data_IF_823056234835
#
_entry.id   IF_823056234835
#
_cell.length_a   1.000
_cell.length_b   1.000
_cell.length_c   1.000
_cell.angle_alpha   90.00
_cell.angle_beta   90.00
_cell.angle_gamma   90.00
#
_symmetry.space_group_name_H-M   'P 1'
#
loop_
_entity.id
_entity.type
_entity.pdbx_description
1 polymer ?
#
# COMPACT_ATOMS: atom_id res chain seq x y z
N UNK A 1 -4.44 9.03 -20.53
CA UNK A 1 -4.53 10.02 -19.83
C UNK A 1 -5.42 10.33 -19.02
N UNK A 2 -5.44 10.76 -18.31
CA UNK A 2 -6.60 10.87 -17.05
C UNK A 2 -6.08 12.46 -16.64
N UNK A 3 -7.05 13.25 -16.30
CA UNK A 3 -6.99 14.70 -15.57
C UNK A 3 -7.71 15.18 -14.40
N UNK A 4 -7.90 15.29 -13.39
CA UNK A 4 -8.53 15.10 -12.24
C UNK A 4 -8.38 16.40 -11.64
N UNK A 5 -9.38 16.85 -11.05
CA UNK A 5 -9.53 18.22 -10.15
C UNK A 5 -10.39 17.88 -9.56
N UNK A 6 -10.38 18.33 -7.51
CA UNK A 6 -11.24 18.72 -6.95
C UNK A 6 -11.01 20.58 -6.34
N UNK A 7 -11.97 20.68 -6.14
CA UNK A 7 -12.35 22.16 -5.45
C UNK A 7 -13.37 23.00 -5.97
N UNK A 8 -13.29 24.18 -5.50
CA UNK A 8 -14.35 25.03 -6.00
C UNK A 8 -13.78 25.42 -7.54
N UNK A 9 -14.19 24.38 -8.45
CA UNK A 9 -13.77 24.51 -9.91
C UNK A 9 -15.30 24.62 -11.03
N UNK A 10 -14.64 25.37 -11.76
CA UNK A 10 -15.96 25.40 -12.80
C UNK A 10 -15.61 24.44 -13.78
N UNK A 11 -16.09 23.60 -14.43
CA UNK A 11 -16.40 21.86 -14.99
C UNK A 11 -15.56 22.70 -16.28
N UNK A 12 -16.38 23.41 -17.14
CA UNK A 12 -16.52 24.04 -18.44
C UNK A 12 -14.94 24.66 -18.43
N UNK A 13 -14.96 25.82 -17.59
CA UNK A 13 -13.55 26.19 -17.77
C UNK A 13 -12.05 25.42 -17.60
N UNK A 14 -12.24 24.75 -16.55
CA UNK A 14 -11.39 23.89 -16.57
C UNK A 14 -11.26 22.60 -17.40
N UNK A 15 -11.92 22.59 -18.47
CA UNK A 15 -11.93 21.59 -19.59
C UNK A 15 -11.22 22.42 -20.88
N UNK A 16 -11.59 23.75 -21.04
CA UNK A 16 -11.12 24.31 -21.81
C UNK A 16 -9.91 25.19 -21.70
N UNK A 17 -9.17 25.03 -20.75
CA UNK A 17 -7.77 25.23 -19.70
C UNK A 17 -7.07 24.07 -20.71
N UNK A 18 -7.67 22.93 -19.77
CA UNK A 18 -6.75 21.82 -20.49
C UNK A 18 -6.36 21.37 -21.70
N UNK A 19 -7.65 21.49 -22.62
CA UNK A 19 -7.44 21.50 -24.36
C UNK A 19 -6.75 22.66 -24.80
N UNK A 20 -6.81 23.62 -24.18
CA UNK A 20 -5.44 24.65 -24.57
C UNK A 20 -4.01 24.28 -24.51
N UNK A 21 -4.03 23.82 -22.98
CA UNK A 21 -2.45 23.30 -22.60
C UNK A 21 -2.15 22.14 -23.29
N UNK A 22 -3.00 21.07 -23.81
CA UNK A 22 -2.62 19.94 -24.00
C UNK A 22 -2.65 19.70 -25.35
N UNK A 23 -2.86 20.98 -26.55
CA UNK A 23 -3.30 20.91 -28.03
C UNK A 23 -1.87 19.96 -28.54
N UNK A 24 -0.90 20.17 -28.12
CA UNK A 24 0.40 19.69 -28.85
C UNK A 24 0.70 17.70 -27.58
N UNK A 25 0.23 16.96 -27.14
CA UNK A 25 0.49 15.95 -26.83
C UNK A 25 0.16 15.13 -27.85
N UNK A 26 1.25 14.43 -28.03
CA UNK A 26 1.69 13.09 -28.80
C UNK A 26 0.37 12.16 -28.53
N UNK A 27 -0.11 11.87 -30.18
CA UNK A 27 -0.66 10.81 -29.35
C UNK A 27 0.05 9.22 -29.43
N UNK A 28 -0.27 8.82 -28.12
CA UNK A 28 0.69 7.51 -27.40
C UNK A 28 0.45 6.30 -28.41
N UNK A 29 1.87 6.03 -28.61
CA UNK A 29 2.03 4.64 -29.23
C UNK A 29 1.40 3.59 -28.03
N UNK A 30 0.42 2.69 -28.76
CA UNK A 30 -0.02 1.73 -27.97
C UNK A 30 1.07 0.52 -27.74
N UNK A 31 1.89 0.60 -26.94
CA UNK A 31 2.94 -0.33 -26.02
C UNK A 31 2.57 -1.59 -25.81
N UNK A 32 2.41 -2.82 -25.75
CA UNK A 32 2.00 -3.82 -25.96
C UNK A 32 2.29 -4.16 -24.18
N UNK A 33 1.73 -4.00 -23.20
CA UNK A 33 2.09 -4.38 -21.91
C UNK A 33 2.62 -5.70 -22.00
N UNK A 34 3.63 -6.26 -21.35
CA UNK A 34 3.87 -7.68 -20.39
C UNK A 34 3.08 -7.74 -19.01
N UNK A 35 2.65 -9.13 -19.00
CA UNK A 35 1.82 -9.98 -17.97
C UNK A 35 3.16 -9.57 -17.09
N UNK A 36 2.48 -9.16 -15.52
CA UNK A 36 3.59 -8.90 -14.82
C UNK A 36 3.70 -10.27 -14.32
N UNK A 37 5.51 -11.13 -14.07
CA UNK A 37 6.02 -12.25 -13.89
C UNK A 37 6.72 -12.02 -11.92
N UNK A 38 5.62 -12.18 -11.25
CA UNK A 38 6.91 -12.04 -9.51
C UNK A 38 7.81 -13.03 -9.57
N UNK A 39 8.53 -13.01 -8.98
CA UNK A 39 9.96 -13.38 -9.02
C UNK A 39 10.70 -13.11 -7.91
N UNK A 40 10.77 -14.25 -7.12
CA UNK A 40 11.32 -14.22 -5.58
C UNK A 40 12.92 -14.01 -5.73
N UNK A 41 13.10 -13.34 -4.85
CA UNK A 41 14.90 -12.60 -4.74
C UNK A 41 15.60 -12.26 -3.46
N UNK A 42 16.46 -11.97 -3.81
CA UNK A 42 17.25 -10.93 -2.68
C UNK A 42 18.26 -10.37 -2.79
N UNK A 43 17.89 -8.73 -2.50
CA UNK A 43 18.93 -8.02 -2.54
C UNK A 43 19.66 -7.36 -1.67
N UNK A 44 20.48 -7.11 -1.54
CA UNK A 44 21.56 -6.41 -0.13
C UNK A 44 22.49 -5.20 -0.92
N UNK A 45 22.15 -4.14 0.02
CA UNK A 45 23.14 -3.10 -0.23
C UNK A 45 23.83 -2.14 1.44
N UNK A 46 25.05 -2.22 0.96
CA UNK A 46 25.84 -1.72 2.46
C UNK A 46 25.66 -0.33 2.26
N UNK A 47 25.22 0.81 3.33
CA UNK A 47 25.47 1.76 3.31
C UNK A 47 25.81 2.18 5.12
N UNK A 48 26.63 3.02 5.08
CA UNK A 48 26.97 3.72 6.28
C UNK A 48 25.70 4.10 7.02
N UNK A 49 24.52 3.90 7.61
CA UNK A 49 23.56 4.04 8.17
C UNK A 49 23.53 4.11 9.28
N UNK A 50 22.85 4.52 10.29
CA UNK A 50 22.10 4.15 11.92
C UNK A 50 21.30 2.96 11.94
N UNK A 51 20.84 2.45 11.30
CA UNK A 51 19.75 1.27 11.25
C UNK A 51 19.91 0.53 9.97
N UNK A 52 19.24 -0.73 10.06
CA UNK A 52 19.15 -1.74 9.09
C UNK A 52 17.99 -1.19 8.34
N UNK A 53 17.62 -1.37 7.15
CA UNK A 53 16.29 -1.64 6.70
C UNK A 53 16.18 -2.77 6.20
N UNK A 54 15.50 -3.30 6.71
CA UNK A 54 14.60 -5.03 6.33
C UNK A 54 13.38 -4.79 5.41
N UNK A 55 13.17 -5.22 4.27
CA UNK A 55 12.01 -5.02 3.14
C UNK A 55 12.05 -6.80 2.88
N UNK A 56 10.39 -7.35 3.23
CA UNK A 56 10.36 -8.36 2.79
C UNK A 56 9.14 -8.24 1.95
N UNK A 57 9.14 -8.96 0.59
CA UNK A 57 8.24 -8.51 -0.28
C UNK A 57 7.44 -10.06 -0.52
N UNK A 58 6.26 -10.03 -0.70
CA UNK A 58 5.82 -11.14 -1.28
C UNK A 58 4.65 -10.94 -2.58
N UNK A 59 4.19 -12.03 -3.42
CA UNK A 59 2.99 -12.06 -4.44
C UNK A 59 2.03 -11.17 -3.49
N UNK A 60 1.58 -9.91 -4.03
CA UNK A 60 -0.28 -9.81 -4.04
C UNK A 60 -0.90 -9.76 -4.64
N UNK A 61 -2.08 -9.03 -5.18
CA UNK A 61 -2.93 -9.33 -5.58
C UNK A 61 -2.94 -8.06 -6.43
N UNK A 62 -3.93 -8.03 -7.80
CA UNK A 62 -4.53 -7.13 -8.27
C UNK A 62 -5.87 -6.41 -7.81
N UNK A 63 -5.71 -4.92 -8.43
CA UNK A 63 -7.27 -4.45 -8.36
C UNK A 63 -8.51 -5.50 -8.27
N UNK A 64 -8.76 -6.11 -9.43
CA UNK A 64 -9.81 -6.80 -9.88
C UNK A 64 -10.18 -8.01 -8.83
N UNK A 65 -9.19 -8.47 -8.43
CA UNK A 65 -9.31 -9.64 -7.67
C UNK A 65 -10.02 -9.39 -6.17
N UNK A 66 -10.99 -10.58 -6.29
CA UNK A 66 -12.23 -10.10 -5.33
C UNK A 66 -11.87 -10.34 -3.26
N UNK A 67 -10.33 -10.92 -3.15
CA UNK A 67 -9.94 -10.67 -1.94
C UNK A 67 -8.89 -9.38 -1.64
N UNK A 68 -9.73 -8.52 -2.93
CA UNK A 68 -8.62 -7.43 -2.59
C UNK A 68 -8.65 -6.22 -1.43
N UNK A 69 -10.38 -6.43 -1.06
CA UNK A 69 -10.28 -5.54 0.62
C UNK A 69 -9.76 -6.59 1.64
N UNK A 70 -9.71 -7.70 1.46
CA UNK A 70 -9.57 -8.47 2.23
C UNK A 70 -7.89 -8.50 2.89
N UNK A 71 -7.14 -8.52 1.75
CA UNK A 71 -5.67 -8.03 1.60
C UNK A 71 -5.69 -6.54 2.25
N UNK A 72 -6.03 -5.59 1.98
CA UNK A 72 -6.21 -4.63 2.86
C UNK A 72 -6.49 -4.21 4.47
N UNK A 73 -7.41 -5.08 4.73
CA UNK A 73 -7.81 -5.52 6.02
C UNK A 73 -6.70 -6.35 6.79
N UNK A 74 -6.17 -6.84 5.69
CA UNK A 74 -4.79 -8.22 6.49
C UNK A 74 -3.58 -7.34 6.57
N UNK A 75 -3.48 -6.45 5.89
CA UNK A 75 -2.69 -5.46 5.58
C UNK A 75 -2.82 -4.51 7.17
N UNK A 76 -3.67 -3.74 7.45
CA UNK A 76 -4.36 -3.06 8.21
C UNK A 76 -3.67 -4.00 9.76
N UNK A 77 -4.58 -4.78 10.25
CA UNK A 77 -4.55 -5.69 11.30
C UNK A 77 -3.22 -6.07 11.12
N UNK A 78 -2.05 -6.79 10.46
CA UNK A 78 -0.79 -6.96 10.63
C UNK A 78 0.10 -5.81 10.93
N UNK A 79 0.20 -4.79 10.53
CA UNK A 79 1.01 -3.81 10.53
C UNK A 79 0.80 -1.98 10.28
N UNK A 80 -0.32 -1.84 10.22
CA UNK A 80 -1.29 -0.81 9.84
C UNK A 80 -1.12 0.47 11.08
N UNK A 81 -0.84 0.01 11.81
CA UNK A 81 -0.37 1.25 13.18
C UNK A 81 0.49 0.61 14.20
N UNK A 82 -0.18 1.29 15.29
CA UNK A 82 0.66 1.27 16.94
C UNK A 82 -0.23 0.09 17.51
N UNK A 83 -1.69 -0.14 17.43
CA UNK A 83 -2.25 -1.58 17.94
C UNK A 83 -2.09 -2.76 16.63
N UNK A 84 -1.14 -2.54 15.69
CA UNK A 84 -1.31 -3.77 14.69
C UNK A 84 -0.45 -5.28 15.38
N UNK A 85 -0.53 -5.90 14.63
CA UNK A 85 0.15 -7.23 15.29
C UNK A 85 1.60 -7.09 15.55
N UNK A 86 2.48 -7.16 14.04
CA UNK A 86 4.09 -6.64 14.10
C UNK A 86 4.01 -5.65 15.26
N UNK A 87 3.56 -4.57 15.39
CA UNK A 87 4.08 -3.32 16.22
C UNK A 87 3.58 -4.21 17.48
N UNK A 88 3.02 -4.74 18.36
CA UNK A 88 2.99 -4.64 19.22
C UNK A 88 3.64 -6.02 19.84
N UNK A 89 3.82 -7.18 18.87
CA UNK A 89 5.17 -8.43 19.35
C UNK A 89 5.91 -8.14 18.95
N UNK A 90 6.57 -6.98 18.25
CA UNK A 90 7.95 -6.83 17.57
C UNK A 90 8.26 -5.38 18.18
N UNK A 91 7.91 -4.39 18.33
CA UNK A 91 8.33 -3.07 18.80
C UNK A 91 8.03 -2.97 20.36
N UNK A 92 6.98 -2.95 20.59
CA UNK A 92 6.27 -2.73 22.06
C UNK A 92 6.76 -3.75 23.16
N UNK A 93 6.51 -4.80 22.94
CA UNK A 93 6.71 -6.27 23.67
C UNK A 93 8.81 -6.26 24.18
N UNK A 94 9.11 -6.85 22.85
CA UNK A 94 10.72 -6.97 22.81
C UNK A 94 11.70 -5.92 22.03
N UNK A 95 10.88 -4.89 21.69
CA UNK A 95 12.24 -3.52 21.17
C UNK A 95 12.89 -3.75 20.71
N UNK A 96 12.65 -4.72 19.05
CA UNK A 96 13.71 -4.94 18.09
C UNK A 96 13.56 -3.88 17.11
N UNK A 97 13.23 -3.14 16.44
CA UNK A 97 12.27 -2.48 15.55
C UNK A 97 12.42 -0.65 16.01
N UNK A 98 12.66 0.10 15.49
CA UNK A 98 12.41 1.63 15.32
C UNK A 98 11.15 1.87 15.09
N UNK A 99 10.71 1.00 13.92
CA UNK A 99 9.50 0.99 13.65
C UNK A 99 8.93 -0.28 12.74
N UNK A 100 8.11 -0.40 12.18
CA UNK A 100 7.28 -1.73 11.42
C UNK A 100 6.34 -1.48 10.96
N UNK A 101 5.91 -1.92 9.62
CA UNK A 101 4.64 -1.36 8.86
C UNK A 101 4.21 -2.75 7.76
N UNK A 102 3.23 -2.63 7.60
CA UNK A 102 2.71 -3.19 6.14
C UNK A 102 2.38 -2.81 5.64
N UNK A 103 2.51 -3.00 4.17
CA UNK A 103 1.86 -2.16 2.63
C UNK A 103 1.35 -3.25 1.64
N UNK A 104 0.35 -3.08 0.92
CA UNK A 104 -0.24 -3.44 -0.22
C UNK A 104 -0.29 -2.82 -1.33
N UNK A 105 0.37 -3.06 -2.55
CA UNK A 105 0.58 -2.25 -3.38
C UNK A 105 0.13 -3.15 -5.03
N UNK A 106 -1.39 -3.10 -4.97
CA UNK A 106 -1.56 -3.25 -6.08
C UNK A 106 -2.11 -2.22 -7.67
N UNK A 107 -1.35 -3.45 -8.87
CA UNK A 107 -1.85 -3.26 -10.10
C UNK A 107 -2.90 -3.56 -11.15
N UNK A 108 -2.61 -3.78 -12.36
CA UNK A 108 -3.96 -3.94 -13.14
C UNK A 108 -3.71 -5.78 -13.19
N UNK A 109 -2.60 -6.31 -13.19
CA UNK A 109 -2.38 -7.80 -13.38
C UNK A 109 -1.13 -8.22 -12.15
N UNK A 110 -1.06 -7.63 -11.40
CA UNK A 110 -0.65 -7.97 -10.32
C UNK A 110 -0.24 -7.32 -9.36
N UNK A 111 0.12 -7.68 -8.24
CA UNK A 111 0.33 -6.74 -6.87
C UNK A 111 1.78 -7.75 -6.25
N UNK A 112 2.13 -6.23 -4.54
CA UNK A 112 3.34 -6.91 -3.76
C UNK A 112 2.83 -6.21 -2.30
N UNK A 113 2.32 -7.37 -1.25
CA UNK A 113 2.25 -7.49 -0.41
C UNK A 113 3.76 -7.09 0.43
N UNK A 114 3.78 -6.10 1.21
CA UNK A 114 5.09 -6.14 1.75
C UNK A 114 5.26 -5.65 3.20
N UNK A 115 6.84 -5.92 4.32
CA UNK A 115 6.85 -5.62 5.34
C UNK A 115 7.91 -4.39 4.96
N UNK A 116 7.95 -3.43 5.93
CA UNK A 116 9.08 -2.52 6.05
C UNK A 116 9.49 -2.49 7.27
N UNK A 117 10.79 -2.90 8.08
CA UNK A 117 11.19 -2.33 9.37
C UNK A 117 12.42 -1.30 9.29
N UNK A 118 12.78 -0.94 10.40
CA UNK A 118 13.93 -0.35 10.45
C UNK A 118 14.42 -1.17 12.16
N UNK A 119 15.48 -1.36 12.11
CA UNK A 119 16.35 -2.52 13.07
C UNK A 119 17.80 -2.28 13.66
N UNK A 120 18.33 -2.35 14.13
CA UNK A 120 19.93 -2.19 14.86
C UNK A 120 20.62 -3.42 14.80
N UNK A 121 21.67 -3.52 14.10
CA UNK A 121 22.87 -4.61 13.90
C UNK A 121 22.47 -5.79 15.22
N UNK A 122 22.55 -5.33 16.24
CA UNK A 122 22.36 -6.60 17.04
C UNK A 122 21.16 -7.24 17.01
N UNK A 123 20.21 -6.69 16.74
CA UNK A 123 18.35 -6.86 16.60
C UNK A 123 17.68 -7.56 15.52
N UNK A 124 18.70 -7.51 14.16
CA UNK A 124 18.46 -8.28 13.17
C UNK A 124 18.08 -9.95 13.67
N UNK A 125 19.25 -10.41 13.90
CA UNK A 125 19.16 -12.25 14.13
C UNK A 125 17.94 -12.70 15.42
N UNK A 126 17.09 -12.12 15.96
CA UNK A 126 16.41 -12.35 16.86
C UNK A 126 14.92 -11.78 15.90
N UNK A 127 15.00 -10.37 14.89
CA UNK A 127 13.88 -9.74 14.39
C UNK A 127 13.68 -11.03 13.38
N UNK A 128 14.17 -11.58 12.40
CA UNK A 128 14.14 -12.65 11.44
C UNK A 128 13.20 -13.57 11.83
N UNK A 129 13.66 -14.43 12.81
CA UNK A 129 12.79 -15.29 13.15
C UNK A 129 11.39 -15.14 13.80
N UNK A 130 11.48 -13.88 14.84
CA UNK A 130 10.15 -13.52 15.32
C UNK A 130 9.36 -13.01 14.47
N UNK A 131 9.64 -12.62 13.05
CA UNK A 131 8.59 -11.86 12.32
C UNK A 131 8.25 -12.97 10.93
N UNK A 132 8.91 -13.77 11.44
CA UNK A 132 8.51 -15.38 10.44
C UNK A 132 7.39 -16.37 11.20
N UNK A 133 7.74 -16.46 12.74
CA UNK A 133 6.63 -16.67 13.27
C UNK A 133 5.32 -16.02 13.24
N UNK A 134 5.05 -14.74 13.49
CA UNK A 134 4.49 -13.98 13.70
C UNK A 134 3.39 -14.06 12.32
N UNK A 135 4.35 -14.43 11.10
CA UNK A 135 3.96 -14.65 9.74
C UNK A 135 3.04 -16.03 9.92
N UNK A 136 3.74 -16.96 10.09
CA UNK A 136 3.10 -18.33 10.05
C UNK A 136 1.79 -18.23 10.97
N UNK A 137 1.92 -17.72 12.32
CA UNK A 137 1.21 -17.75 13.07
C UNK A 137 -0.42 -17.23 12.90
N UNK A 138 -0.59 -16.22 11.85
CA UNK A 138 -1.27 -15.08 11.62
C UNK A 138 -2.28 -16.14 10.97
N UNK A 139 -2.82 -16.66 9.91
CA UNK A 139 -3.11 -17.53 9.46
C UNK A 139 -4.44 -18.16 10.69
N UNK A 140 -3.92 -18.41 11.32
CA UNK A 140 -4.71 -19.75 12.21
C UNK A 140 -4.82 -18.36 14.14
N UNK A 141 -4.47 -17.57 14.01
CA UNK A 141 -4.57 -16.89 15.26
C UNK A 141 -5.22 -15.43 15.15
N UNK A 142 -6.05 -14.78 13.79
CA UNK A 142 -6.46 -13.84 13.62
C UNK A 142 -7.84 -13.68 14.33
N UNK A 143 -7.74 -12.78 15.10
CA UNK A 143 -9.33 -12.74 16.03
C UNK A 143 -10.32 -11.68 15.31
N UNK A 144 -11.40 -12.20 15.61
CA UNK A 144 -12.76 -11.29 14.97
C UNK A 144 -12.47 -10.13 15.50
N UNK A 145 -11.99 -9.61 16.66
CA UNK A 145 -11.63 -8.25 17.05
C UNK A 145 -10.26 -7.48 16.28
N UNK A 146 -9.45 -8.14 15.79
CA UNK A 146 -8.18 -7.49 15.54
C UNK A 146 -8.94 -7.50 13.70
N UNK A 147 -9.54 -8.04 13.31
CA UNK A 147 -10.75 -7.99 11.91
C UNK A 147 -11.41 -7.01 11.99
N UNK A 148 -12.56 -6.76 13.06
CA UNK A 148 -13.09 -5.53 13.14
C UNK A 148 -12.41 -4.08 13.66
N UNK A 149 -11.07 -4.40 14.21
CA UNK A 149 -10.66 -3.35 14.13
C UNK A 149 -9.80 -2.45 12.65
N UNK A 150 -9.34 -3.91 11.90
CA UNK A 150 -8.69 -3.79 10.95
C UNK A 150 -9.86 -2.59 9.95
N UNK A 151 -11.11 -3.63 9.67
CA UNK A 151 -12.20 -3.00 9.24
C UNK A 151 -12.44 -1.36 9.36
N UNK A 152 -12.48 -0.92 10.56
CA UNK A 152 -13.33 0.46 11.23
C UNK A 152 -11.51 1.18 11.09
N UNK A 153 -10.78 0.82 10.42
CA UNK A 153 -9.22 1.68 10.65
C UNK A 153 -9.53 2.26 8.96
N UNK A 154 -9.57 1.12 8.52
CA UNK A 154 -9.56 1.28 6.78
C UNK A 154 -10.63 2.46 6.52
N UNK A 155 -12.21 1.97 7.05
CA UNK A 155 -13.31 2.69 6.56
C UNK A 155 -12.75 4.09 7.44
N UNK A 156 -12.36 4.49 8.36
CA UNK A 156 -12.16 5.76 9.03
C UNK A 156 -10.78 6.43 8.25
N UNK A 157 -10.01 6.00 7.41
CA UNK A 157 -8.74 6.47 6.70
C UNK A 157 -9.97 6.76 4.99
N UNK A 158 -10.78 5.95 4.67
CA UNK A 158 -11.50 6.30 3.71
C UNK A 158 -11.97 7.76 3.71
N UNK A 159 -13.06 7.75 5.05
CA UNK A 159 -13.58 9.08 4.99
C UNK A 159 -12.94 10.20 5.46
N UNK A 160 -11.89 10.09 6.05
CA UNK A 160 -10.75 11.53 6.17
C UNK A 160 -10.09 11.95 5.20
N UNK A 161 -9.83 10.53 4.13
CA UNK A 161 -9.21 11.02 3.09
C UNK A 161 -10.55 11.67 1.73
N UNK A 162 -11.70 11.96 2.16
CA UNK A 162 -12.86 12.27 1.66
C UNK A 162 -12.67 14.29 1.66
N UNK A 163 -12.45 14.18 3.19
CA UNK A 163 -12.61 15.66 3.32
C UNK A 163 -10.95 16.57 2.72
N UNK A 164 -10.22 16.13 1.85
CA UNK A 164 -8.81 16.32 1.26
C UNK A 164 -9.26 16.32 -0.49
N UNK A 165 -9.05 17.70 -0.67
CA UNK A 165 -9.56 17.74 -2.31
C UNK A 165 -8.71 17.51 -2.79
N UNK A 166 -7.07 17.41 -2.50
CA UNK A 166 -6.15 16.12 -2.69
C UNK A 166 -6.20 14.70 -3.21
N UNK A 167 -6.74 14.61 -2.13
CA UNK A 167 -7.05 13.24 -2.18
C UNK A 167 -8.14 12.80 -2.44
N UNK A 168 -9.15 13.22 -2.67
CA UNK A 168 -10.28 13.18 -3.72
C UNK A 168 -10.00 13.20 -5.68
N UNK A 169 -9.41 13.94 -5.76
CA UNK A 169 -8.49 14.29 -6.80
C UNK A 169 -8.01 12.95 -7.30
N UNK A 170 -6.81 12.81 -6.53
CA UNK A 170 -6.05 10.83 -6.95
C UNK A 170 -7.23 10.09 -7.10
N UNK A 171 -8.28 10.12 -6.18
CA UNK A 171 -8.79 8.70 -5.85
C UNK A 171 -9.85 8.63 -7.31
N UNK A 172 -9.95 10.05 -7.81
CA UNK A 172 -11.38 10.14 -9.00
C UNK A 172 -10.39 9.79 -10.24
N UNK A 173 -8.79 10.23 -10.31
CA UNK A 173 -8.32 9.73 -11.48
C UNK A 173 -7.83 8.20 -11.27
N UNK A 174 -7.39 7.82 -10.68
CA UNK A 174 -6.70 6.19 -9.86
C UNK A 174 -8.45 5.81 -10.24
N UNK A 175 -9.42 5.54 -9.90
CA UNK A 175 -10.71 4.83 -10.29
C UNK A 175 -10.85 5.19 -11.54
N UNK A 176 -11.34 6.12 -12.18
CA UNK A 176 -11.15 5.95 -13.88
C UNK A 176 -10.35 5.18 -13.94
N UNK A 177 -8.91 5.27 -13.89
CA UNK A 177 -7.39 4.68 -14.64
C UNK A 177 -7.98 3.00 -14.66
N UNK A 178 -7.88 2.47 -13.36
CA UNK A 178 -8.30 1.27 -12.99
C UNK A 178 -9.22 0.49 -13.60
N UNK A 179 -10.67 1.21 -12.92
CA UNK A 179 -12.32 0.29 -13.40
C UNK A 179 -12.58 1.44 -14.60
N UNK A 180 -12.18 2.29 -14.86
CA UNK A 180 -12.96 3.01 -16.22
C UNK A 180 -14.30 3.52 -15.92
N UNK A 181 -14.60 3.87 -14.18
CA UNK A 181 -15.73 4.52 -13.50
C UNK A 181 -15.39 4.71 -12.27
N UNK A 182 -16.17 6.06 -11.82
CA UNK A 182 -16.23 6.50 -9.76
C UNK A 182 -16.89 5.62 -9.36
N UNK A 183 -16.52 5.04 -8.11
CA UNK A 183 -17.32 4.46 -7.20
C UNK A 183 -17.25 5.18 -6.30
#
# INVERSE_FOLDING_TARGET
MIISAAGKIDHDQFVESIKKSCTNLPTGLSTERQIADYKSGEYREDKKLEQIHLLLGFEGIDYHHDDYYSLLVYSSLLGGGMSSRLFQEIREKRGLVYGISSFSSSYTDTGVFGIYCGTGENQIQELIPVLCDQLNESPNSITEKEINRGKAQLKASLMMGRESAFRRCESAARQLLVFNRII
#
